data_IF_542281737860
#
_entry.id   IF_542281737860
#
_cell.length_a   1.000
_cell.length_b   1.000
_cell.length_c   1.000
_cell.angle_alpha   90.00
_cell.angle_beta   90.00
_cell.angle_gamma   90.00
#
_symmetry.space_group_name_H-M   'P 1'
#
loop_
_entity.id
_entity.type
_entity.pdbx_description
1 polymer ?
#
# COMPACT_ATOMS: atom_id res chain seq x y z
N UNK A 1 -10.19 -14.20 5.46
CA UNK A 1 -8.71 -14.10 5.19
C UNK A 1 -8.63 -13.54 4.61
N UNK A 2 -6.88 -12.31 4.74
CA UNK A 2 -6.93 -11.18 4.04
C UNK A 2 -6.00 -11.14 2.83
N UNK A 3 -6.59 -10.50 1.94
CA UNK A 3 -5.84 -10.52 0.49
C UNK A 3 -4.76 -9.53 0.38
N UNK A 4 -3.34 -9.47 0.08
CA UNK A 4 -2.72 -8.72 -0.02
C UNK A 4 -2.29 -8.17 -1.69
N UNK A 5 -2.28 -6.89 -1.70
CA UNK A 5 -1.81 -7.07 -3.69
C UNK A 5 -0.43 -6.05 -2.98
N UNK A 6 0.70 -6.48 -3.90
CA UNK A 6 1.83 -5.76 -4.12
C UNK A 6 2.30 -5.26 -5.11
N UNK A 7 2.75 -4.35 -4.57
CA UNK A 7 3.20 -3.18 -5.72
C UNK A 7 4.89 -3.74 -6.12
N UNK A 8 5.57 -3.15 -7.40
CA UNK A 8 6.88 -3.74 -7.83
C UNK A 8 7.87 -3.03 -7.29
N UNK A 9 7.40 -1.77 -5.95
CA UNK A 9 8.50 -1.40 -5.35
C UNK A 9 8.33 -1.82 -4.18
N UNK A 10 7.90 -3.07 -3.55
CA UNK A 10 7.93 -4.22 -2.88
C UNK A 10 6.54 -3.65 -1.63
N UNK A 11 6.04 -2.63 -2.06
CA UNK A 11 4.93 -2.21 -1.40
C UNK A 11 3.36 -3.23 -1.34
N UNK A 12 2.72 -3.17 0.32
CA UNK A 12 1.96 -3.99 -0.43
C UNK A 12 0.82 -3.51 0.38
N UNK A 13 -1.08 -3.84 0.49
CA UNK A 13 -1.89 -3.51 0.40
C UNK A 13 -2.98 -4.66 0.92
N UNK A 14 -3.34 -4.18 2.14
CA UNK A 14 -4.00 -5.30 2.81
C UNK A 14 -5.73 -5.07 2.12
N UNK A 15 -6.26 -5.84 1.61
CA UNK A 15 -7.87 -5.71 0.81
C UNK A 15 -8.58 -5.42 2.24
N UNK A 16 -8.55 -5.98 2.94
CA UNK A 16 -8.94 -5.79 4.28
C UNK A 16 -9.17 -4.63 5.04
N UNK A 17 -7.68 -4.33 5.42
CA UNK A 17 -7.96 -2.82 5.34
C UNK A 17 -8.86 -1.64 4.97
N UNK A 18 -8.47 -1.48 3.49
CA UNK A 18 -8.98 -0.43 2.62
C UNK A 18 -10.47 -0.74 2.73
N UNK A 19 -10.81 -2.08 2.71
CA UNK A 19 -12.05 -2.18 2.63
C UNK A 19 -12.33 -2.75 1.31
N UNK A 20 -11.51 -2.91 0.28
CA UNK A 20 -12.03 -3.29 -1.29
C UNK A 20 -10.66 -3.42 -2.14
N UNK A 21 -10.69 -4.02 -2.86
CA UNK A 21 -9.73 -4.44 -3.73
C UNK A 21 -9.17 -3.17 -4.71
N UNK A 22 -10.00 -2.17 -4.89
CA UNK A 22 -10.14 -0.95 -5.65
C UNK A 22 -9.77 -0.14 -5.15
N UNK A 23 -9.73 0.28 -3.62
CA UNK A 23 -9.73 1.17 -2.43
C UNK A 23 -8.00 1.02 -2.21
N UNK A 24 -7.66 -0.80 -2.32
CA UNK A 24 -6.08 -0.94 -2.05
C UNK A 24 -5.39 -0.25 -2.97
N UNK A 25 -5.88 -0.57 -4.38
CA UNK A 25 -4.78 -0.47 -5.77
C UNK A 25 -4.95 0.85 -5.54
N UNK A 26 -6.03 1.89 -5.53
CA UNK A 26 -5.45 3.18 -5.80
C UNK A 26 -4.58 3.95 -4.27
N UNK A 27 -4.56 2.88 -3.30
CA UNK A 27 -3.67 3.41 -2.68
C UNK A 27 -2.42 3.35 -2.84
N UNK A 28 -1.75 2.05 -3.38
CA UNK A 28 -0.64 1.81 -3.95
C UNK A 28 0.07 2.94 -5.31
N UNK A 29 -0.93 3.00 -6.10
CA UNK A 29 -0.79 4.17 -7.00
C UNK A 29 -1.10 5.07 -6.90
N UNK A 30 -1.32 6.15 -5.39
CA UNK A 30 -0.33 7.09 -4.78
C UNK A 30 0.62 7.24 -4.12
N UNK A 31 1.40 5.80 -4.00
CA UNK A 31 2.38 6.00 -3.24
C UNK A 31 3.71 6.48 -4.49
N UNK A 32 4.52 7.39 -3.92
CA UNK A 32 5.93 7.82 -4.96
C UNK A 32 7.01 7.26 -3.91
N UNK A 33 7.97 7.05 -4.60
CA UNK A 33 9.60 6.73 -4.12
C UNK A 33 9.01 5.88 -2.73
N UNK A 34 7.82 5.02 -2.68
CA UNK A 34 7.97 4.56 -1.40
C UNK A 34 8.31 3.02 -1.29
N UNK A 35 9.04 2.23 -0.65
CA UNK A 35 9.20 1.13 -0.80
C UNK A 35 8.95 0.61 0.95
N UNK A 36 8.72 -1.00 0.21
CA UNK A 36 8.49 -1.93 1.37
C UNK A 36 7.45 -1.62 2.56
N UNK A 37 6.75 -0.55 2.02
CA UNK A 37 5.16 0.47 3.01
C UNK A 37 3.77 -1.12 3.24
N UNK A 38 3.50 -0.26 4.18
CA UNK A 38 2.44 -1.56 4.51
C UNK A 38 1.21 -0.86 5.04
N UNK A 39 0.07 -0.88 3.91
CA UNK A 39 -1.12 -0.13 4.34
C UNK A 39 -0.55 1.39 4.26
N UNK A 40 -0.40 1.89 3.41
CA UNK A 40 0.18 3.39 3.22
C UNK A 40 -0.53 4.05 2.10
N UNK A 41 -1.22 5.09 2.13
CA UNK A 41 -1.72 5.76 0.90
C UNK A 41 -1.19 7.40 0.69
N UNK A 42 -0.93 7.68 0.06
CA UNK A 42 -0.85 9.47 -0.27
C UNK A 42 0.84 9.58 0.61
N UNK A 43 1.71 8.38 0.62
CA UNK A 43 2.95 8.56 0.99
C UNK A 43 4.24 9.04 -0.19
N UNK A 44 5.00 9.72 0.63
CA UNK A 44 6.02 9.74 -0.79
C UNK A 44 7.27 9.70 -0.04
N UNK A 45 8.26 8.77 -0.62
CA UNK A 45 9.63 8.32 0.15
C UNK A 45 9.83 8.26 1.15
N UNK A 46 8.91 7.49 1.57
CA UNK A 46 8.43 6.38 2.75
C UNK A 46 9.19 5.15 2.08
N UNK A 47 10.28 4.42 2.99
CA UNK A 47 10.41 3.61 3.68
C UNK A 47 10.56 2.51 4.36
N UNK A 48 10.00 1.17 4.65
CA UNK A 48 9.50 0.78 5.85
C UNK A 48 9.22 0.93 6.58
N UNK A 49 7.73 1.96 6.11
CA UNK A 49 6.85 2.33 7.26
C UNK A 49 5.81 1.41 6.78
N UNK A 50 4.72 2.12 7.88
CA UNK A 50 3.31 1.24 7.85
C UNK A 50 1.57 2.20 8.64
N UNK A 51 0.95 1.99 7.89
CA UNK A 51 -0.04 3.34 8.28
C UNK A 51 0.26 4.34 8.13
N UNK A 52 1.35 4.83 6.95
CA UNK A 52 1.33 6.47 6.32
C UNK A 52 0.33 6.83 6.08
#
# INVERSE_FOLDING_TARGET
>A
MTKWIKDDNGNKCSVGYFGSKEAAQRALDSLENCRNCTNCSGCSRCSDCSDC
#
